data_IF_436198641431
#
_entry.id   IF_436198641431
#
_cell.length_a   1.000
_cell.length_b   1.000
_cell.length_c   1.000
_cell.angle_alpha   90.00
_cell.angle_beta   90.00
_cell.angle_gamma   90.00
#
_symmetry.space_group_name_H-M   'P 1'
#
loop_
_entity.id
_entity.type
_entity.pdbx_description
1 polymer ?
#
# COMPACT_ATOMS: atom_id res chain seq x y z
N UNK A 1 50.30 24.29 22.41
CA UNK A 1 49.80 23.13 22.88
C UNK A 1 48.26 23.72 24.16
N UNK A 2 48.56 24.83 24.36
CA UNK A 2 47.33 25.28 25.31
C UNK A 2 45.84 25.88 24.88
N UNK A 3 46.10 25.74 22.97
CA UNK A 3 44.54 26.09 22.76
C UNK A 3 43.78 24.37 22.50
N UNK A 4 44.34 23.37 22.24
CA UNK A 4 43.58 22.31 22.41
C UNK A 4 43.62 21.65 23.94
N UNK A 5 43.61 22.26 25.13
CA UNK A 5 42.96 21.84 26.64
C UNK A 5 41.81 23.04 26.70
N UNK A 6 42.30 24.29 26.16
CA UNK A 6 40.68 25.19 26.22
C UNK A 6 39.30 24.86 25.56
N UNK A 7 39.95 23.75 24.38
CA UNK A 7 38.69 23.31 23.41
C UNK A 7 38.12 22.39 24.23
N UNK A 8 38.64 21.16 24.87
CA UNK A 8 38.21 20.14 25.82
C UNK A 8 37.42 20.98 26.80
N UNK A 9 37.82 22.05 27.52
CA UNK A 9 37.18 22.23 28.55
C UNK A 9 35.80 23.26 28.44
N UNK A 10 36.04 23.75 27.24
CA UNK A 10 34.53 25.04 26.81
C UNK A 10 33.60 23.93 26.07
N UNK A 11 33.83 22.61 26.16
CA UNK A 11 32.94 21.64 25.13
C UNK A 11 32.24 20.84 26.76
N UNK A 12 33.20 20.30 27.92
CA UNK A 12 32.40 20.56 29.12
C UNK A 12 31.62 21.54 30.27
N UNK A 13 31.95 22.88 29.58
CA UNK A 13 30.79 23.87 30.20
C UNK A 13 29.77 23.96 28.87
N UNK A 14 29.95 23.62 27.76
CA UNK A 14 28.66 23.86 26.84
C UNK A 14 27.69 22.69 27.27
N UNK A 15 27.90 21.79 28.18
CA UNK A 15 27.09 20.06 28.35
C UNK A 15 26.44 20.29 29.90
N UNK A 16 26.74 21.07 30.39
CA UNK A 16 26.32 21.47 31.88
C UNK A 16 25.19 21.89 31.70
N UNK A 17 23.89 20.70 32.23
CA UNK A 17 22.28 21.03 32.13
C UNK A 17 22.08 21.55 33.80
N UNK A 18 22.03 22.76 33.78
CA UNK A 18 21.94 23.62 34.81
C UNK A 18 20.28 22.86 35.36
N UNK A 19 20.22 21.95 36.60
CA UNK A 19 19.34 21.39 37.57
C UNK A 19 19.00 22.62 38.17
N UNK A 20 17.09 23.13 37.84
CA UNK A 20 16.85 24.20 38.85
C UNK A 20 16.36 23.63 40.30
N UNK A 21 17.28 24.65 41.10
CA UNK A 21 16.91 24.37 42.52
C UNK A 21 18.37 23.41 43.38
N UNK A 22 19.31 23.03 42.36
CA UNK A 22 20.31 22.04 43.05
C UNK A 22 21.44 23.11 43.71
N UNK A 23 21.61 22.79 44.68
CA UNK A 23 22.55 24.00 45.74
C UNK A 23 23.02 22.59 46.85
N UNK A 24 24.55 22.48 47.09
CA UNK A 24 25.57 21.76 47.12
C UNK A 24 26.25 20.56 46.31
N UNK A 25 27.26 19.64 46.99
CA UNK A 25 27.79 18.53 45.91
C UNK A 25 26.84 17.45 45.36
N UNK A 26 27.82 17.64 43.91
CA UNK A 26 26.54 16.81 43.58
C UNK A 26 26.42 14.82 44.50
N UNK A 27 26.96 14.63 45.11
CA UNK A 27 26.63 13.73 45.91
C UNK A 27 25.12 13.85 46.47
N UNK A 28 25.34 15.19 47.57
CA UNK A 28 23.74 15.42 48.21
C UNK A 28 22.69 16.02 47.25
N UNK A 29 22.73 16.13 46.24
CA UNK A 29 21.87 16.71 45.28
C UNK A 29 21.30 15.50 44.40
N UNK A 30 22.15 14.20 44.30
CA UNK A 30 21.15 13.06 44.11
C UNK A 30 20.78 12.30 45.49
N UNK A 31 21.14 12.42 46.22
CA UNK A 31 20.54 12.07 47.54
C UNK A 31 19.15 12.61 47.63
N UNK A 32 18.93 14.12 47.77
CA UNK A 32 17.78 14.99 48.01
C UNK A 32 16.94 14.61 46.73
N UNK A 33 17.07 14.37 45.50
CA UNK A 33 16.85 14.00 43.82
C UNK A 33 16.27 12.50 44.30
N UNK A 34 16.73 11.42 45.15
CA UNK A 34 16.40 10.10 45.16
C UNK A 34 15.09 9.93 46.47
N UNK A 35 15.62 10.68 47.39
CA UNK A 35 13.86 10.75 48.52
C UNK A 35 13.04 11.57 47.82
N UNK A 36 13.23 12.78 46.96
CA UNK A 36 11.97 12.89 46.24
C UNK A 36 11.13 12.30 45.41
N UNK A 37 11.89 11.14 44.21
CA UNK A 37 11.34 10.40 43.69
C UNK A 37 10.96 9.22 44.32
N UNK A 38 11.25 8.88 45.59
CA UNK A 38 10.69 7.80 46.32
C UNK A 38 9.04 8.74 46.79
N UNK A 39 9.27 9.73 47.33
CA UNK A 39 7.93 10.56 47.81
C UNK A 39 7.18 10.83 46.56
N UNK A 40 7.62 10.78 45.59
CA UNK A 40 6.28 10.82 44.53
C UNK A 40 6.20 9.54 43.70
N UNK A 41 6.89 8.87 44.04
CA UNK A 41 6.43 7.18 43.44
C UNK A 41 5.31 7.17 44.76
N UNK A 42 5.57 6.80 46.01
CA UNK A 42 4.30 6.82 47.05
C UNK A 42 3.28 7.09 46.62
N UNK A 43 3.52 8.51 46.45
CA UNK A 43 2.21 9.64 45.81
C UNK A 43 1.31 9.17 44.50
N UNK A 44 2.27 8.50 43.38
CA UNK A 44 1.67 8.05 42.74
C UNK A 44 1.16 6.87 42.71
N UNK A 45 1.26 5.77 43.69
CA UNK A 45 0.89 4.49 43.89
C UNK A 45 -0.23 4.54 44.93
N UNK A 46 -0.02 5.79 45.74
CA UNK A 46 -1.36 5.96 46.22
C UNK A 46 -2.69 6.68 45.74
N UNK A 47 -2.48 7.67 44.58
CA UNK A 47 -3.53 8.15 43.29
C UNK A 47 -3.90 6.93 42.76
N UNK A 48 -3.33 6.00 42.48
CA UNK A 48 -3.19 4.90 41.81
C UNK A 48 -4.21 4.09 42.36
N UNK A 49 -3.88 3.60 44.02
CA UNK A 49 -4.71 2.98 44.95
C UNK A 49 -6.22 3.44 44.97
N UNK A 50 -6.25 4.78 44.87
CA UNK A 50 -8.05 5.85 44.66
C UNK A 50 -8.53 5.53 43.63
N UNK A 51 -7.41 5.43 42.62
CA UNK A 51 -8.09 5.30 41.30
C UNK A 51 -9.26 3.91 41.14
N UNK A 52 -7.93 2.53 41.20
CA UNK A 52 -8.35 1.48 41.13
C UNK A 52 -10.02 0.97 42.62
N UNK A 53 -9.80 1.76 43.55
CA UNK A 53 -10.82 1.61 44.53
C UNK A 53 -12.17 2.81 44.20
N UNK A 54 -11.75 3.85 43.35
CA UNK A 54 -13.20 4.05 42.94
C UNK A 54 -13.72 3.47 41.47
N UNK A 55 -12.77 2.70 40.92
CA UNK A 55 -12.97 2.32 39.84
C UNK A 55 -13.59 0.68 40.43
N UNK A 56 -13.20 0.10 41.30
CA UNK A 56 -13.92 -0.99 41.85
C UNK A 56 -15.60 -0.63 42.29
N UNK A 57 -15.56 0.45 43.13
CA UNK A 57 -16.79 0.55 43.95
C UNK A 57 -18.23 1.29 42.12
N UNK A 58 -17.40 1.41 40.96
CA UNK A 58 -18.11 2.05 40.08
C UNK A 58 -18.27 1.19 38.74
N UNK A 59 -17.31 0.44 38.83
CA UNK A 59 -17.25 -0.12 37.28
C UNK A 59 -18.79 -0.60 37.22
N UNK A 60 -19.83 -1.44 37.68
CA UNK A 60 -21.21 -1.89 37.21
C UNK A 60 -21.87 -0.46 37.13
N UNK A 61 -21.83 0.12 37.45
CA UNK A 61 -22.38 1.44 37.42
C UNK A 61 -21.97 2.37 35.65
N UNK A 62 -20.98 2.25 35.88
CA UNK A 62 -20.35 3.16 34.79
C UNK A 62 -20.49 2.04 33.50
N UNK A 63 -20.28 0.41 33.29
CA UNK A 63 -20.51 -0.06 32.53
C UNK A 63 -21.89 -0.29 32.03
N UNK A 64 -22.83 0.26 32.93
CA UNK A 64 -24.74 -0.13 32.52
C UNK A 64 -24.87 1.21 32.03
N UNK A 65 -23.77 2.40 32.24
CA UNK A 65 -24.28 3.68 31.57
C UNK A 65 -23.80 3.51 29.80
N UNK A 66 -22.24 3.19 29.99
CA UNK A 66 -21.89 2.91 28.99
C UNK A 66 -22.46 1.87 28.07
N UNK A 67 -22.98 0.79 28.15
CA UNK A 67 -23.91 0.15 27.60
C UNK A 67 -25.21 0.60 26.96
N UNK A 68 -25.63 1.40 27.95
CA UNK A 68 -27.08 2.28 27.97
C UNK A 68 -27.08 3.67 27.02
N UNK A 69 -25.77 3.69 26.41
CA UNK A 69 -25.38 5.02 26.19
C UNK A 69 -25.05 4.41 24.61
N UNK A 70 -24.01 3.22 24.95
CA UNK A 70 -23.72 3.19 23.30
C UNK A 70 -25.34 2.05 22.99
N UNK A 71 -26.48 1.54 23.43
CA UNK A 71 -27.36 1.51 22.84
C UNK A 71 -28.21 2.25 22.11
N UNK A 72 -28.58 3.32 22.78
CA UNK A 72 -29.24 4.56 22.09
C UNK A 72 -28.08 5.02 20.87
N UNK A 73 -27.13 5.19 21.01
CA UNK A 73 -26.27 4.96 19.71
C UNK A 73 -26.41 4.97 18.57
N UNK A 74 -26.19 3.41 18.82
CA UNK A 74 -26.55 2.31 18.06
C UNK A 74 -28.12 2.47 17.37
N UNK A 75 -29.48 2.79 18.09
CA UNK A 75 -30.80 3.35 17.50
C UNK A 75 -30.56 4.38 17.08
N UNK A 76 -30.03 5.40 17.12
CA UNK A 76 -30.30 6.70 16.53
C UNK A 76 -29.25 6.33 15.45
N UNK A 77 -28.65 5.67 15.09
CA UNK A 77 -27.38 5.64 13.70
C UNK A 77 -29.02 4.94 13.08
N UNK A 78 -29.15 3.83 13.34
CA UNK A 78 -30.11 2.88 12.32
C UNK A 78 -31.34 3.73 12.27
N UNK A 79 -32.28 4.58 13.15
CA UNK A 79 -32.96 5.77 12.86
C UNK A 79 -32.79 6.63 11.92
N UNK A 80 -31.32 7.16 11.43
CA UNK A 80 -30.55 7.83 10.75
C UNK A 80 -30.61 7.03 9.13
N UNK A 81 -30.58 6.07 9.33
CA UNK A 81 -30.40 5.27 8.21
C UNK A 81 -32.08 4.64 7.63
N UNK A 82 -32.86 4.54 8.26
CA UNK A 82 -33.67 4.29 7.94
C UNK A 82 -34.71 5.35 7.13
N UNK A 83 -35.86 4.96 6.88
CA UNK A 83 -36.53 5.47 5.64
C UNK A 83 -37.95 5.29 6.12
N UNK A 84 -39.12 6.23 6.81
CA UNK A 84 -40.06 6.38 7.64
C UNK A 84 -41.11 6.61 6.77
N UNK A 85 -42.30 5.60 6.79
CA UNK A 85 -43.11 5.90 5.70
C UNK A 85 -44.94 5.53 6.50
N UNK A 86 -45.12 6.53 7.09
CA UNK A 86 -46.17 5.74 8.27
C UNK A 86 -45.82 5.66 9.72
N UNK A 87 -46.32 4.59 9.49
CA UNK A 87 -45.92 3.73 10.94
C UNK A 87 -44.79 2.52 10.76
N UNK A 88 -44.37 2.73 9.53
CA UNK A 88 -43.03 1.52 8.92
C UNK A 88 -41.95 1.83 8.56
N UNK A 89 -40.34 1.25 9.48
CA UNK A 89 -39.75 2.11 9.17
C UNK A 89 -39.02 1.41 8.02
N UNK A 90 -38.05 1.27 7.24
CA UNK A 90 -37.78 0.46 6.28
C UNK A 90 -35.79 0.83 5.85
N UNK A 91 -35.33 -0.52 6.21
CA UNK A 91 -34.55 -0.65 6.36
C UNK A 91 -33.29 -1.32 5.24
N UNK A 92 -32.55 -0.66 4.61
CA UNK A 92 -31.91 -1.47 3.18
C UNK A 92 -30.32 -1.88 3.76
N UNK A 93 -30.01 -2.91 3.61
CA UNK A 93 -28.20 -3.11 4.02
C UNK A 93 -27.92 -4.15 3.26
N UNK A 94 -26.78 -4.02 2.76
CA UNK A 94 -25.81 -5.46 1.95
C UNK A 94 -25.23 -6.44 2.98
N UNK A 95 -25.18 -7.45 2.18
CA UNK A 95 -24.80 -8.81 3.34
C UNK A 95 -24.30 -9.87 2.60
N UNK A 96 -23.40 -10.36 2.96
CA UNK A 96 -22.37 -11.01 1.90
C UNK A 96 -22.96 -12.39 1.99
N UNK A 97 -22.88 -13.01 0.81
CA UNK A 97 -24.24 -14.11 0.34
C UNK A 97 -24.06 -15.38 1.20
N UNK A 98 -22.97 -15.67 1.87
CA UNK A 98 -22.73 -16.70 2.84
C UNK A 98 -23.23 -16.18 3.91
N UNK A 99 -23.43 -15.31 4.86
CA UNK A 99 -24.18 -14.58 5.47
C UNK A 99 -25.52 -14.74 5.54
N UNK A 100 -25.73 -14.29 4.53
CA UNK A 100 -27.42 -13.72 4.30
C UNK A 100 -28.33 -14.85 5.23
N UNK A 101 -28.38 -16.42 5.28
CA UNK A 101 -29.31 -17.15 6.03
C UNK A 101 -29.53 -17.13 7.07
N UNK A 102 -27.62 -17.13 7.66
CA UNK A 102 -27.97 -16.70 9.17
C UNK A 102 -28.50 -15.47 9.58
N UNK A 103 -28.42 -14.10 8.77
CA UNK A 103 -28.88 -13.09 9.28
C UNK A 103 -30.24 -12.93 8.79
N UNK A 104 -30.74 -13.09 8.13
CA UNK A 104 -32.05 -13.39 7.62
C UNK A 104 -33.15 -13.88 8.39
N UNK A 105 -32.65 -15.21 9.10
CA UNK A 105 -33.08 -16.42 9.81
C UNK A 105 -32.80 -15.60 11.46
N UNK A 106 -31.73 -14.63 11.72
CA UNK A 106 -31.65 -14.30 12.94
C UNK A 106 -33.18 -12.87 12.95
N UNK A 107 -33.18 -12.53 12.30
CA UNK A 107 -34.25 -11.24 11.81
C UNK A 107 -35.39 -11.44 11.74
N UNK A 108 -35.89 -12.93 11.27
CA UNK A 108 -36.80 -13.55 11.14
C UNK A 108 -37.43 -13.40 12.47
N UNK A 109 -36.40 -13.92 13.27
CA UNK A 109 -36.82 -13.98 14.98
C UNK A 109 -37.60 -12.79 15.42
N UNK A 110 -37.44 -12.02 15.07
CA UNK A 110 -37.50 -10.53 15.61
C UNK A 110 -39.38 -10.52 15.89
N UNK A 111 -39.80 -9.98 16.82
CA UNK A 111 -41.50 -9.61 16.33
C UNK A 111 -41.44 -8.81 15.67
N UNK A 112 -42.80 -8.63 14.78
CA UNK A 112 -43.22 -6.91 13.88
C UNK A 112 -41.89 -6.96 13.06
N UNK A 113 -40.84 -8.11 12.96
CA UNK A 113 -39.93 -7.52 11.87
C UNK A 113 -40.14 -8.04 10.34
N UNK A 114 -40.23 -7.57 9.32
CA UNK A 114 -40.47 -8.53 8.12
C UNK A 114 -39.21 -8.14 6.85
N UNK A 115 -38.09 -9.23 6.67
CA UNK A 115 -37.16 -9.86 5.76
C UNK A 115 -37.36 -10.13 5.12
N UNK A 116 -36.93 -9.44 3.41
CA UNK A 116 -36.95 -9.60 2.38
C UNK A 116 -35.57 -9.74 2.28
N UNK A 117 -35.47 -10.60 0.91
CA UNK A 117 -33.56 -10.84 0.44
C UNK A 117 -33.69 -10.74 -0.72
N UNK A 118 -33.51 -9.58 -1.58
CA UNK A 118 -33.15 -9.85 -2.78
C UNK A 118 -31.93 -9.87 -3.30
N UNK A 119 -31.37 -10.32 -4.71
CA UNK A 119 -30.01 -9.81 -5.02
C UNK A 119 -29.87 -8.21 -5.59
N UNK A 120 -28.40 -8.53 -5.87
CA UNK A 120 -27.91 -6.76 -6.25
C UNK A 120 -28.45 -6.13 -7.07
N UNK A 121 -29.79 -7.05 -8.16
CA UNK A 121 -30.04 -5.98 -9.23
C UNK A 121 -30.57 -5.41 -8.60
N UNK A 122 -31.60 -5.72 -7.81
CA UNK A 122 -32.89 -5.47 -7.76
C UNK A 122 -32.72 -3.93 -6.41
N UNK A 123 -31.89 -3.50 -6.10
CA UNK A 123 -30.76 -2.39 -5.35
C UNK A 123 -31.08 -1.11 -6.72
N UNK A 124 -31.44 -0.87 -7.97
CA UNK A 124 -31.32 -0.51 -8.69
C UNK A 124 -29.93 0.30 -9.16
N UNK A 125 -29.90 1.68 -8.52
CA UNK A 125 -28.73 2.58 -9.06
C UNK A 125 -27.33 2.30 -7.89
N UNK A 126 -28.30 1.73 -6.78
CA UNK A 126 -27.25 1.13 -5.66
C UNK A 126 -26.13 0.36 -6.20
N UNK A 127 -24.79 0.59 -6.02
CA UNK A 127 -23.87 -0.53 -6.46
C UNK A 127 -23.79 -1.03 -5.17
N UNK A 128 -23.60 -2.59 -4.95
CA UNK A 128 -22.65 -3.15 -3.33
C UNK A 128 -21.40 -2.77 -3.09
N UNK A 129 -21.15 -2.79 -1.75
CA UNK A 129 -20.09 -2.41 -1.41
C UNK A 129 -19.00 -3.64 -1.73
N UNK A 130 -18.07 -3.78 -1.95
CA UNK A 130 -17.15 -4.75 -2.35
C UNK A 130 -16.36 -5.16 -0.73
N UNK A 131 -16.35 -6.59 -0.64
CA UNK A 131 -15.45 -6.97 0.75
C UNK A 131 -14.91 -8.00 -0.26
N UNK A 132 -13.45 -7.51 0.23
CA UNK A 132 -12.25 -8.81 -0.95
C UNK A 132 -12.46 -10.40 0.34
N UNK A 133 -11.79 -10.92 -0.92
CA UNK A 133 -11.91 -12.35 -0.06
C UNK A 133 -11.19 -13.37 -0.68
N UNK A 134 -9.92 -13.14 -0.39
CA UNK A 134 -8.41 -13.46 -0.69
C UNK A 134 -7.69 -14.69 0.17
N UNK A 135 -7.09 -15.36 -0.56
CA UNK A 135 -6.08 -16.66 -0.01
C UNK A 135 -5.18 -16.19 0.88
N UNK A 136 -4.98 -16.96 1.93
CA UNK A 136 -4.00 -16.70 3.07
C UNK A 136 -3.21 -15.57 3.00
N UNK A 137 -2.22 -15.73 2.04
CA UNK A 137 -0.87 -15.42 1.03
C UNK A 137 -0.95 -14.01 0.50
N UNK A 138 -2.43 -13.93 0.12
CA UNK A 138 -2.54 -12.53 -0.07
C UNK A 138 -3.32 -11.64 0.37
N UNK A 139 -3.87 -12.45 1.32
CA UNK A 139 -4.54 -11.48 2.08
C UNK A 139 -4.44 -10.18 3.00
N UNK A 140 -2.73 -10.13 3.40
CA UNK A 140 -2.40 -9.52 3.88
C UNK A 140 -1.80 -8.17 3.42
N UNK A 141 -2.07 -8.37 2.27
CA UNK A 141 -2.14 -7.04 0.82
C UNK A 141 -3.61 -6.24 0.02
N UNK A 142 -4.35 -6.93 1.35
CA UNK A 142 -5.72 -6.46 1.10
C UNK A 142 -5.60 -4.89 1.60
N UNK A 143 -4.23 -4.54 2.74
CA UNK A 143 -4.35 -3.28 3.57
C UNK A 143 -3.91 -2.30 2.24
N UNK A 144 -3.50 -2.64 1.29
CA UNK A 144 -2.42 -1.72 0.57
C UNK A 144 -3.97 -1.72 -0.47
N UNK A 145 -5.02 -2.10 -0.93
CA UNK A 145 -6.10 -2.30 -2.13
C UNK A 145 -7.15 -1.38 -0.92
N UNK A 146 -6.98 -1.24 0.14
CA UNK A 146 -8.32 -0.84 0.86
C UNK A 146 -7.55 0.46 1.21
N UNK A 147 -6.53 0.51 1.42
CA UNK A 147 -5.37 2.14 1.36
C UNK A 147 -5.83 3.22 -0.20
N UNK A 148 -5.64 2.37 -1.14
CA UNK A 148 -5.85 2.73 -2.57
C UNK A 148 -7.21 3.31 -3.05
N UNK A 149 -8.70 2.52 -2.50
CA UNK A 149 -9.54 2.19 -3.02
C UNK A 149 -10.07 0.98 -3.08
N UNK A 150 -11.23 0.39 -2.54
CA UNK A 150 -11.73 -1.02 -3.05
C UNK A 150 -12.21 -0.88 -4.32
N UNK A 151 -12.19 -2.00 -5.42
CA UNK A 151 -12.54 -1.65 -6.55
C UNK A 151 -13.84 -1.79 -6.76
N UNK A 152 -14.34 -1.83 -7.79
CA UNK A 152 -15.87 -1.88 -7.74
C UNK A 152 -16.69 -2.78 -8.01
N UNK A 153 -17.77 -3.12 -7.47
CA UNK A 153 -18.62 -4.68 -7.36
C UNK A 153 -18.71 -5.51 -8.83
N UNK A 154 -17.84 -6.48 -8.99
CA UNK A 154 -17.82 -7.12 -10.12
C UNK A 154 -16.18 -6.69 -10.78
N UNK A 155 -15.30 -5.64 -10.50
CA UNK A 155 -14.43 -5.46 -10.76
C UNK A 155 -13.47 -6.68 -10.54
N UNK A 156 -11.89 -6.76 -11.29
CA UNK A 156 -10.99 -7.70 -11.06
C UNK A 156 -10.46 -7.53 -9.82
N UNK A 157 -10.27 -8.52 -8.97
CA UNK A 157 -9.21 -8.00 -7.69
C UNK A 157 -7.64 -8.21 -8.05
N UNK A 158 -6.98 -7.03 -7.70
CA UNK A 158 -5.34 -7.09 -8.10
C UNK A 158 -4.50 -7.14 -6.90
N UNK A 159 -5.53 -7.53 -5.59
CA UNK A 159 -4.79 -8.32 -4.29
C UNK A 159 -3.52 -9.21 -4.77
N UNK A 160 -3.91 -9.95 -5.08
CA UNK A 160 -2.76 -10.95 -5.82
C UNK A 160 -1.61 -10.80 -6.32
N UNK A 161 -2.33 -9.96 -7.42
CA UNK A 161 -1.11 -8.90 -8.26
C UNK A 161 -0.22 -8.12 -7.92
N UNK A 162 -0.74 -7.47 -6.50
CA UNK A 162 0.13 -6.38 -5.53
C UNK A 162 0.82 -7.05 -4.82
N UNK A 163 0.14 -8.24 -4.18
CA UNK A 163 0.50 -9.25 -3.38
C UNK A 163 2.58 -9.85 -4.20
N UNK A 164 2.51 -10.44 -4.97
CA UNK A 164 3.54 -10.97 -5.55
C UNK A 164 4.57 -9.90 -6.03
N UNK A 165 4.13 -8.79 -6.89
CA UNK A 165 4.88 -8.31 -7.30
C UNK A 165 5.43 -6.90 -6.21
N UNK A 166 4.67 -6.44 -5.17
CA UNK A 166 5.66 -5.99 -4.20
C UNK A 166 6.48 -6.48 -3.20
N UNK A 167 6.02 -8.18 -2.74
CA UNK A 167 7.19 -9.27 -2.32
C UNK A 167 8.39 -9.25 -3.18
N UNK A 168 8.31 -9.58 -4.53
CA UNK A 168 9.29 -9.96 -5.31
C UNK A 168 9.78 -8.25 -5.50
N UNK A 169 9.60 -7.10 -5.77
CA UNK A 169 10.45 -6.18 -5.58
C UNK A 169 10.71 -5.79 -4.70
N UNK A 170 9.99 -5.45 -3.20
CA UNK A 170 10.89 -5.54 -2.49
C UNK A 170 12.34 -6.54 -1.83
N UNK A 171 11.90 -7.40 -2.07
CA UNK A 171 13.17 -8.61 -1.82
C UNK A 171 14.36 -8.08 -3.00
N UNK A 172 14.02 -7.88 -4.18
CA UNK A 172 14.86 -7.51 -4.84
C UNK A 172 15.69 -5.81 -4.56
N UNK A 173 14.91 -4.92 -4.07
CA UNK A 173 15.29 -3.15 -3.32
C UNK A 173 16.10 -3.72 -2.19
N UNK A 174 15.21 -4.76 -0.92
CA UNK A 174 16.75 -5.19 -0.03
C UNK A 174 17.08 -6.34 -0.03
N UNK A 175 17.70 -7.02 -1.01
CA UNK A 175 18.09 -8.16 -1.26
C UNK A 175 19.55 -8.39 -0.03
N UNK A 176 19.23 -8.72 1.46
CA UNK A 176 19.83 -8.85 2.43
C UNK A 176 19.27 -9.94 3.24
N UNK A 177 20.58 -11.46 3.39
CA UNK A 177 19.85 -12.45 3.79
C UNK A 177 19.81 -12.26 5.47
N UNK A 178 20.97 -11.63 6.03
CA UNK A 178 20.84 -11.25 7.34
C UNK A 178 19.24 -10.38 8.28
N UNK A 179 19.53 -9.29 7.43
CA UNK A 179 18.32 -8.35 7.41
C UNK A 179 16.88 -9.32 7.34
N UNK A 180 16.48 -9.93 5.92
CA UNK A 180 15.75 -11.01 5.61
C UNK A 180 15.15 -11.23 6.92
N UNK A 181 15.96 -12.20 7.55
CA UNK A 181 15.71 -13.42 8.88
C UNK A 181 15.40 -12.35 9.58
N UNK A 182 15.84 -11.47 10.03
CA UNK A 182 15.37 -10.75 11.38
C UNK A 182 14.11 -9.81 10.74
N UNK A 183 14.03 -9.51 10.17
CA UNK A 183 12.46 -8.77 9.41
C UNK A 183 11.48 -9.40 9.29
N UNK A 184 11.60 -11.10 8.73
CA UNK A 184 11.06 -12.39 9.09
C UNK A 184 9.99 -12.10 10.25
N UNK A 185 11.48 -12.35 11.34
CA UNK A 185 11.08 -13.09 12.39
C UNK A 185 10.66 -12.32 13.56
N UNK A 186 10.90 -10.80 13.14
CA UNK A 186 10.63 -9.70 14.11
C UNK A 186 9.09 -9.45 13.70
N UNK A 187 9.17 -9.54 12.53
CA UNK A 187 7.51 -9.35 12.08
C UNK A 187 6.51 -10.66 12.25
N UNK A 188 7.35 -12.00 12.27
CA UNK A 188 6.43 -12.75 12.85
C UNK A 188 5.85 -12.66 13.84
N UNK A 189 7.29 -12.53 15.22
CA UNK A 189 6.92 -12.00 16.69
C UNK A 189 5.95 -11.08 16.69
N UNK A 190 5.98 -9.62 15.79
CA UNK A 190 4.82 -8.36 16.09
C UNK A 190 3.47 -8.87 15.55
N UNK A 191 3.37 -9.36 14.78
CA UNK A 191 2.32 -9.82 14.48
C UNK A 191 1.64 -10.73 15.35
N UNK A 192 2.09 -11.46 15.96
CA UNK A 192 1.48 -13.00 17.44
C UNK A 192 1.16 -12.05 18.41
N UNK A 193 1.71 -11.17 18.80
CA UNK A 193 1.73 -9.84 19.58
C UNK A 193 0.51 -8.69 19.56
N UNK A 194 0.36 -8.32 18.49
CA UNK A 194 0.34 -7.30 18.06
C UNK A 194 -1.00 -7.28 17.29
N UNK A 195 -1.24 -8.64 16.43
CA UNK A 195 -2.98 -8.73 15.51
C UNK A 195 -2.38 -7.69 14.55
N UNK A 196 -1.42 -7.09 14.17
CA UNK A 196 -1.68 -6.16 12.93
C UNK A 196 -1.40 -6.52 11.88
N UNK A 197 -1.88 -6.35 10.84
CA UNK A 197 -2.18 -6.67 9.36
C UNK A 197 -0.45 -6.06 8.53
N UNK A 198 -0.35 -5.53 9.24
CA UNK A 198 1.24 -4.44 8.22
C UNK A 198 2.41 -5.68 8.92
N UNK A 199 2.29 -6.23 9.88
CA UNK A 199 3.32 -6.86 10.33
C UNK A 199 3.38 -8.27 9.77
N UNK A 200 2.04 -8.83 9.22
CA UNK A 200 1.63 -10.19 8.61
C UNK A 200 2.00 -9.49 7.24
N UNK A 201 2.30 -8.78 6.68
CA UNK A 201 2.85 -8.05 5.39
C UNK A 201 4.30 -8.11 5.03
N UNK A 202 5.26 -7.92 6.05
CA UNK A 202 6.22 -7.83 6.28
C UNK A 202 6.80 -9.22 6.33
N UNK A 203 5.82 -10.24 6.72
CA UNK A 203 6.87 -11.62 6.78
C UNK A 203 7.01 -11.99 5.00
N UNK A 204 6.18 -12.11 4.06
CA UNK A 204 7.14 -12.83 3.12
C UNK A 204 7.66 -11.85 2.46
N UNK A 205 7.84 -10.34 2.72
CA UNK A 205 8.72 -9.33 2.01
C UNK A 205 10.53 -9.29 3.29
N UNK A 206 10.07 -10.34 4.29
CA UNK A 206 11.55 -10.54 4.78
C UNK A 206 12.10 -12.09 4.62
N UNK A 207 11.36 -13.12 3.65
CA UNK A 207 11.44 -14.18 3.14
C UNK A 207 12.02 -13.59 2.09
N UNK A 208 11.53 -13.30 1.03
CA UNK A 208 11.74 -12.43 -0.26
C UNK A 208 13.20 -11.95 0.11
N UNK A 209 13.38 -10.89 0.78
CA UNK A 209 15.11 -10.17 1.03
C UNK A 209 15.99 -11.39 1.09
N UNK A 210 15.80 -12.56 2.04
CA UNK A 210 16.45 -13.36 2.24
C UNK A 210 16.88 -14.24 1.26
N UNK A 211 15.85 -14.61 0.15
CA UNK A 211 16.17 -15.06 -1.01
C UNK A 211 16.89 -14.59 -2.35
N UNK A 212 16.77 -13.24 -2.22
CA UNK A 212 17.61 -11.70 -3.14
C UNK A 212 19.19 -12.14 -2.41
N UNK A 213 18.99 -11.98 -1.20
CA UNK A 213 20.39 -11.72 -0.51
C UNK A 213 21.68 -12.54 -0.99
N UNK A 214 20.49 -14.03 -1.08
CA UNK A 214 21.74 -14.83 -1.32
C UNK A 214 21.95 -15.03 -2.56
N UNK A 215 20.86 -14.39 -3.60
CA UNK A 215 21.59 -14.26 -4.76
C UNK A 215 22.75 -13.21 -5.08
N UNK A 216 22.24 -11.96 -4.41
CA UNK A 216 23.25 -10.82 -4.08
C UNK A 216 25.03 -11.32 -3.38
N UNK A 217 24.51 -12.31 -2.55
CA UNK A 217 25.89 -12.92 -1.79
C UNK A 217 25.43 -11.22 -0.57
N UNK A 218 24.72 -10.94 0.13
CA UNK A 218 24.88 -9.81 1.24
C UNK A 218 24.33 -9.97 2.68
N UNK A 219 25.52 -10.56 3.37
CA UNK A 219 24.62 -10.76 5.18
C UNK A 219 25.01 -9.31 5.95
N UNK A 220 24.14 -8.37 6.41
CA UNK A 220 23.99 -7.03 6.92
C UNK A 220 25.08 -6.51 6.24
N UNK A 221 25.08 -6.40 4.76
CA UNK A 221 25.97 -5.39 4.17
C UNK A 221 27.23 -5.57 3.60
N UNK A 222 27.80 -6.74 3.95
CA UNK A 222 29.18 -7.70 3.93
C UNK A 222 28.61 -8.39 2.76
N UNK A 223 29.06 -8.01 1.52
CA UNK A 223 29.21 -8.60 0.09
C UNK A 223 30.09 -9.73 0.22
N UNK A 224 31.44 -9.98 0.75
CA UNK A 224 31.87 -11.53 0.66
C UNK A 224 31.73 -12.26 2.02
N UNK A 225 30.80 -12.05 2.48
CA UNK A 225 30.69 -12.90 4.40
C UNK A 225 29.84 -14.45 3.35
N UNK A 226 29.47 -14.51 2.43
CA UNK A 226 28.92 -15.68 2.03
C UNK A 226 30.05 -16.10 0.67
N UNK A 227 30.67 -16.28 0.30
CA UNK A 227 31.70 -16.37 -0.37
C UNK A 227 32.10 -17.93 -0.04
N UNK A 228 32.76 -18.17 0.79
CA UNK A 228 32.58 -19.82 1.68
C UNK A 228 31.72 -20.56 1.46
N UNK A 229 30.46 -19.73 1.55
CA UNK A 229 29.11 -20.82 1.30
C UNK A 229 29.35 -21.31 -0.10
N UNK A 230 29.53 -20.51 -0.93
CA UNK A 230 29.59 -20.81 -2.85
C UNK A 230 30.50 -21.75 -3.26
N UNK A 231 31.27 -21.22 -2.27
CA UNK A 231 32.53 -22.11 -2.68
C UNK A 231 32.56 -23.54 -2.60
N UNK A 232 31.62 -24.12 -1.03
CA UNK A 232 31.14 -25.35 -0.44
C UNK A 232 30.05 -25.54 -1.07
N UNK A 233 29.30 -24.67 -2.06
CA UNK A 233 28.21 -25.43 -2.97
C UNK A 233 29.08 -25.44 -4.45
N UNK A 234 30.57 -25.11 -4.81
CA UNK A 234 30.77 -25.81 -6.04
C UNK A 234 30.85 -24.74 -7.47
N UNK A 235 30.21 -23.42 -6.86
CA UNK A 235 29.71 -22.45 -7.41
C UNK A 235 31.69 -21.62 -7.15
N UNK A 236 31.55 -20.42 -8.60
CA UNK A 236 32.69 -19.98 -8.76
C UNK A 236 32.86 -18.95 -7.57
N UNK A 237 31.21 -18.47 -7.58
CA UNK A 237 31.62 -16.51 -6.72
C UNK A 237 30.00 -17.00 -6.37
N UNK A 238 29.66 -16.06 -6.41
CA UNK A 238 28.00 -15.03 -5.86
C UNK A 238 27.80 -14.73 -7.63
N UNK A 239 25.93 -15.68 -7.86
CA UNK A 239 25.71 -15.84 -8.97
C UNK A 239 25.53 -14.21 -9.51
N UNK A 240 24.97 -12.87 -8.67
CA UNK A 240 24.91 -11.82 -9.01
C UNK A 240 25.79 -10.88 -8.32
N UNK A 241 26.54 -10.32 -8.87
CA UNK A 241 28.10 -9.17 -8.36
C UNK A 241 27.08 -8.09 -8.97
N UNK A 242 26.63 -7.22 -7.74
CA UNK A 242 25.55 -5.45 -8.02
C UNK A 242 27.18 -4.90 -8.00
N UNK A 243 28.60 -4.99 -7.34
CA UNK A 243 28.77 -3.65 -7.53
C UNK A 243 29.97 -3.77 -9.40
N UNK A 244 30.38 -4.77 -9.67
CA UNK A 244 30.39 -5.30 -10.99
C UNK A 244 30.13 -5.26 -12.32
N UNK A 245 28.43 -4.92 -12.18
CA UNK A 245 27.52 -4.91 -13.00
C UNK A 245 26.36 -3.91 -13.07
N UNK A 246 26.50 -2.29 -12.11
CA UNK A 246 25.42 -1.88 -12.12
C UNK A 246 24.61 -1.61 -12.91
N UNK A 247 25.09 -1.21 -14.51
CA UNK A 247 24.50 -0.67 -15.50
C UNK A 247 23.49 -1.88 -15.91
N UNK A 248 24.07 -3.18 -15.50
CA UNK A 248 22.85 -4.19 -16.46
C UNK A 248 22.19 -4.74 -15.19
N UNK A 249 22.26 -4.48 -14.08
CA UNK A 249 21.01 -4.33 -13.17
C UNK A 249 20.27 -3.48 -12.83
N UNK A 250 20.56 -2.25 -13.65
CA UNK A 250 19.77 -0.90 -14.27
C UNK A 250 18.61 -1.43 -14.94
N UNK A 251 19.27 -1.81 -15.79
CA UNK A 251 18.48 -2.55 -17.25
C UNK A 251 17.54 -3.22 -17.05
N UNK A 252 18.02 -3.83 -16.27
CA UNK A 252 16.99 -5.51 -15.65
C UNK A 252 16.09 -4.60 -14.97
N UNK A 253 16.34 -3.65 -14.22
CA UNK A 253 15.25 -3.24 -13.45
C UNK A 253 13.90 -2.50 -14.85
N UNK A 254 14.64 -2.09 -15.16
CA UNK A 254 13.58 -1.01 -16.29
C UNK A 254 12.66 -1.68 -17.83
N UNK A 255 13.63 -3.38 -17.98
CA UNK A 255 12.76 -4.44 -18.26
C UNK A 255 12.06 -4.97 -16.97
N UNK A 256 11.80 -4.93 -15.88
CA UNK A 256 10.93 -5.69 -14.47
C UNK A 256 9.74 -4.85 -14.77
N UNK A 257 10.42 -3.13 -14.57
CA UNK A 257 9.41 -2.29 -14.89
C UNK A 257 8.62 -2.30 -15.88
N UNK A 258 9.01 -2.05 -16.94
CA UNK A 258 8.25 -2.10 -18.36
C UNK A 258 7.34 -3.50 -18.24
N UNK A 259 7.79 -4.44 -18.01
CA UNK A 259 6.86 -5.62 -17.70
C UNK A 259 5.65 -5.43 -16.53
N UNK A 260 6.23 -5.16 -15.78
CA UNK A 260 5.03 -5.03 -14.34
C UNK A 260 3.55 -3.59 -15.30
N UNK A 261 4.08 -2.66 -16.17
CA UNK A 261 3.13 -1.87 -16.54
C UNK A 261 2.24 -2.86 -17.24
N UNK A 262 2.96 -3.38 -18.77
CA UNK A 262 2.38 -4.19 -19.57
C UNK A 262 1.10 -5.07 -18.96
N UNK A 263 1.82 -5.55 -17.45
CA UNK A 263 0.94 -6.96 -16.64
C UNK A 263 -0.08 -5.76 -16.38
N UNK A 264 -0.23 -4.61 -15.57
CA UNK A 264 -1.04 -3.75 -14.78
C UNK A 264 -2.41 -3.72 -16.35
N UNK A 265 -1.72 -3.00 -17.32
CA UNK A 265 -2.32 -2.99 -18.81
C UNK A 265 -3.35 -3.78 -19.12
N UNK A 266 -3.04 -4.85 -19.18
CA UNK A 266 -3.14 -6.15 -19.33
C UNK A 266 -4.60 -6.70 -18.51
N UNK A 267 -4.52 -6.88 -17.20
CA UNK A 267 -5.25 -6.85 -16.39
C UNK A 267 -6.57 -5.63 -16.07
N UNK A 268 -6.37 -4.26 -16.77
CA UNK A 268 -7.54 -3.77 -17.30
C UNK A 268 -8.09 -3.80 -18.18
N UNK A 269 -7.53 -4.04 -19.13
CA UNK A 269 -7.78 -4.51 -20.27
C UNK A 269 -8.54 -6.55 -20.13
N UNK A 270 -8.30 -7.08 -19.52
CA UNK A 270 -9.16 -8.20 -18.84
C UNK A 270 -10.61 -7.86 -18.24
N UNK A 271 -10.58 -6.98 -17.68
CA UNK A 271 -11.38 -5.99 -16.08
C UNK A 271 -12.82 -5.96 -17.50
N UNK A 272 -12.30 -5.03 -18.50
CA UNK A 272 -13.16 -4.20 -19.59
C UNK A 272 -13.70 -5.77 -20.31
N UNK A 273 -12.81 -5.95 -20.91
CA UNK A 273 -13.08 -7.28 -21.75
C UNK A 273 -14.40 -8.53 -21.38
N UNK A 274 -13.79 -8.36 -19.88
CA UNK A 274 -15.31 -9.30 -19.20
C UNK A 274 -16.57 -8.44 -18.48
N UNK A 275 -16.64 -7.42 -18.96
CA UNK A 275 -17.90 -6.13 -18.67
C UNK A 275 -18.29 -6.05 -19.80
N UNK A 276 -17.70 -6.04 -21.17
CA UNK A 276 -17.91 -6.57 -22.49
C UNK A 276 -18.20 -4.51 -22.75
N UNK A 277 -17.09 -4.18 -22.13
CA UNK A 277 -17.04 -2.44 -22.36
C UNK A 277 -15.72 -2.47 -23.78
N UNK A 278 -15.81 -2.34 -24.69
CA UNK A 278 -15.28 -2.62 -25.68
C UNK A 278 -14.55 -1.32 -26.36
N UNK A 279 -15.23 -0.95 -25.77
CA UNK A 279 -14.78 1.00 -26.23
C UNK A 279 -13.61 1.37 -25.42
N UNK A 280 -13.98 1.23 -23.66
CA UNK A 280 -13.04 1.16 -22.77
C UNK A 280 -11.86 0.39 -23.15
N UNK A 281 -11.81 -0.95 -23.80
CA UNK A 281 -10.47 -1.96 -23.82
C UNK A 281 -9.74 -1.50 -24.65
N UNK A 282 -10.46 -1.07 -25.92
CA UNK A 282 -9.29 -0.18 -26.91
C UNK A 282 -8.93 1.08 -26.75
N UNK A 283 -9.77 1.99 -26.44
CA UNK A 283 -9.18 3.56 -26.43
C UNK A 283 -8.90 3.80 -25.27
N UNK A 284 -9.15 2.88 -24.11
CA UNK A 284 -8.30 3.71 -22.63
C UNK A 284 -7.04 3.59 -22.62
N UNK A 285 -6.76 4.59 -22.00
CA UNK A 285 -4.89 5.00 -21.83
C UNK A 285 -4.40 3.66 -21.19
N UNK A 286 -5.20 2.71 -20.45
CA UNK A 286 -4.39 1.47 -19.99
C UNK A 286 -5.36 0.35 -20.83
N UNK A 287 -5.82 0.64 -22.91
CA UNK A 287 -6.27 -0.32 -23.26
C UNK A 287 -5.48 -0.47 -24.44
N UNK A 288 -5.68 -0.87 -25.18
CA UNK A 288 -5.08 -1.74 -26.14
C UNK A 288 -4.11 -0.72 -26.86
N UNK A 289 -4.96 1.02 -27.18
CA UNK A 289 -4.38 1.67 -28.28
C UNK A 289 -2.99 2.54 -26.91
N UNK A 290 -3.51 2.75 -26.11
CA UNK A 290 -2.57 2.92 -24.59
C UNK A 290 -1.60 1.78 -24.68
N UNK A 291 -1.81 0.83 -24.78
CA UNK A 291 -0.09 -0.21 -24.34
C UNK A 291 0.59 -0.50 -25.63
N UNK A 292 -0.12 -0.37 -27.16
CA UNK A 292 0.71 0.04 -28.10
C UNK A 292 1.45 1.40 -28.28
N UNK A 293 0.76 2.29 -27.67
CA UNK A 293 0.79 3.97 -27.60
C UNK A 293 2.87 3.48 -26.66
N UNK A 294 2.43 3.14 -25.32
CA UNK A 294 3.52 3.04 -24.57
C UNK A 294 5.16 1.64 -25.04
N UNK A 295 4.88 0.63 -25.82
CA UNK A 295 5.46 0.08 -26.16
C UNK A 295 6.52 0.75 -27.37
N UNK A 296 5.46 1.33 -27.95
CA UNK A 296 6.23 2.29 -29.26
C UNK A 296 6.83 3.87 -28.48
N UNK A 297 6.64 3.89 -27.45
CA UNK A 297 7.80 5.31 -26.56
C UNK A 297 8.93 4.38 -25.93
N UNK A 298 8.56 3.01 -25.22
CA UNK A 298 9.72 2.49 -25.13
C UNK A 298 10.49 2.32 -26.05
N UNK A 299 10.18 1.61 -26.91
CA UNK A 299 11.30 1.21 -27.87
C UNK A 299 12.01 2.67 -28.46
N UNK A 300 11.26 3.81 -28.70
CA UNK A 300 11.59 4.87 -29.30
C UNK A 300 12.85 5.25 -27.97
N UNK A 301 12.72 5.53 -26.90
CA UNK A 301 13.94 5.33 -25.84
C UNK A 301 14.84 4.61 -25.56
N UNK A 302 14.58 3.58 -25.90
CA UNK A 302 15.65 2.46 -26.17
C UNK A 302 16.21 2.42 -27.53
N UNK A 303 16.19 2.96 -28.37
CA UNK A 303 16.77 3.27 -29.59
C UNK A 303 17.71 4.58 -29.36
N UNK A 304 17.30 5.67 -28.81
CA UNK A 304 18.00 6.77 -28.51
C UNK A 304 19.05 6.36 -27.34
N UNK A 305 18.99 5.47 -26.72
CA UNK A 305 20.07 4.85 -25.45
C UNK A 305 20.83 3.55 -25.87
N UNK A 306 20.60 3.69 -27.02
CA UNK A 306 21.50 2.47 -27.76
C UNK A 306 21.23 1.36 -27.43
N UNK A 307 20.46 1.06 -27.14
CA UNK A 307 19.94 -0.45 -26.85
C UNK A 307 19.27 -1.43 -27.48
N UNK A 308 18.47 -2.69 -27.59
CA UNK A 308 17.88 -3.44 -28.31
C UNK A 308 16.87 -2.29 -29.01
N UNK A 309 16.05 -2.74 -30.00
CA UNK A 309 15.10 -2.14 -30.63
C UNK A 309 14.34 -3.11 -30.77
N UNK A 310 12.99 -3.19 -30.60
CA UNK A 310 12.20 -4.63 -31.39
C UNK A 310 11.38 -4.09 -32.67
N UNK A 311 11.47 -2.44 -32.95
CA UNK A 311 10.98 -1.99 -33.87
C UNK A 311 11.46 -1.11 -35.01
N UNK A 312 11.44 -1.15 -36.68
CA UNK A 312 11.88 -0.08 -36.62
C UNK A 312 11.54 1.46 -36.43
N UNK A 313 12.40 1.66 -36.24
CA UNK A 313 12.28 3.77 -35.73
C UNK A 313 11.21 4.30 -35.72
N UNK A 314 11.04 4.57 -37.45
CA UNK A 314 9.99 4.97 -38.01
C UNK A 314 8.34 4.58 -38.16
N UNK A 315 8.41 3.13 -37.64
CA UNK A 315 7.34 2.19 -37.54
C UNK A 315 7.09 2.51 -35.91
N UNK A 316 7.91 3.18 -34.75
CA UNK A 316 7.51 3.38 -33.99
C UNK A 316 6.93 4.81 -33.95
N UNK A 317 7.67 5.61 -34.12
CA UNK A 317 7.26 7.39 -34.19
C UNK A 317 6.05 7.02 -34.93
N UNK A 318 5.48 6.47 -35.76
CA UNK A 318 4.43 6.37 -36.65
C UNK A 318 3.02 6.06 -35.50
N UNK A 319 3.46 4.87 -34.85
CA UNK A 319 3.04 4.34 -33.99
C UNK A 319 2.54 4.97 -32.91
N UNK A 320 3.61 5.63 -32.61
CA UNK A 320 3.39 6.59 -30.84
C UNK A 320 1.87 8.06 -31.50
N UNK A 321 2.72 7.96 -32.60
CA UNK A 321 1.96 9.65 -33.23
C UNK A 321 0.93 9.09 -33.08
N UNK A 322 0.03 8.10 -34.01
CA UNK A 322 -1.06 7.86 -34.27
C UNK A 322 -1.73 7.62 -32.90
N UNK A 323 -1.18 6.33 -32.19
CA UNK A 323 -1.70 6.29 -30.57
C UNK A 323 -2.25 7.49 -29.48
N UNK A 324 -1.18 8.35 -29.40
CA UNK A 324 -1.28 9.51 -29.34
C UNK A 324 -2.69 10.17 -29.43
N UNK A 325 -3.00 10.43 -30.87
CA UNK A 325 -4.29 10.82 -31.43
C UNK A 325 -5.28 10.00 -31.28
N UNK A 326 -5.35 8.93 -31.44
CA UNK A 326 -6.28 7.95 -30.92
C UNK A 326 -6.36 8.06 -29.47
N UNK A 327 -5.60 8.19 -28.40
CA UNK A 327 -5.86 8.29 -27.16
C UNK A 327 -6.43 10.01 -26.92
N UNK A 328 -6.15 10.98 -27.41
CA UNK A 328 -6.60 12.40 -27.53
C UNK A 328 -8.54 12.33 -27.90
N UNK A 329 -8.52 11.70 -28.90
CA UNK A 329 -10.16 11.01 -29.00
C UNK A 329 -11.06 9.89 -28.71
N UNK A 330 -10.02 9.56 -27.96
CA UNK A 330 -10.43 8.09 -26.63
C UNK A 330 -12.04 8.05 -26.16
N UNK A 331 -12.17 9.54 -25.77
CA UNK A 331 -13.48 9.44 -25.14
C UNK A 331 -14.80 9.94 -26.27
N UNK A 332 -14.43 10.16 -27.20
CA UNK A 332 -15.73 10.08 -28.30
C UNK A 332 -15.29 9.05 -29.35
N UNK A 333 -14.18 8.04 -29.25
CA UNK A 333 -14.39 6.35 -29.86
C UNK A 333 -14.86 5.75 -29.14
N UNK A 334 -14.66 5.61 -27.99
CA UNK A 334 -15.05 4.37 -27.39
C UNK A 334 -16.36 4.20 -27.10
N UNK A 335 -17.70 5.67 -26.71
CA UNK A 335 -19.30 5.09 -26.95
C UNK A 335 -19.23 5.01 -28.29
N UNK A 336 -19.00 5.52 -29.46
CA UNK A 336 -19.01 5.13 -30.48
C UNK A 336 -18.95 3.48 -31.32
N UNK A 337 -17.66 3.22 -30.48
CA UNK A 337 -17.73 1.79 -30.67
C UNK A 337 -19.16 0.60 -30.07
N UNK A 338 -19.54 1.49 -28.65
CA UNK A 338 -20.45 1.00 -28.06
C UNK A 338 -21.70 1.01 -28.35
N UNK A 339 -21.81 2.15 -29.53
CA UNK A 339 -23.28 2.22 -29.88
C UNK A 339 -24.38 3.31 -28.90
N UNK A 340 -23.34 3.88 -28.27
CA UNK A 340 -23.92 5.06 -26.99
C UNK A 340 -23.94 6.40 -28.29
N UNK A 341 -24.74 7.02 -27.70
CA UNK A 341 -24.62 8.94 -28.42
C UNK A 341 -23.95 9.39 -27.71
N UNK A 342 -22.71 9.59 -28.28
CA UNK A 342 -21.91 10.71 -27.68
C UNK A 342 -22.18 12.33 -27.58
N UNK A 343 -22.70 13.04 -26.44
CA UNK A 343 -22.90 14.07 -26.08
C UNK A 343 -21.83 14.53 -24.56
N UNK A 344 -21.12 15.30 -25.47
CA UNK A 344 -19.78 16.46 -24.39
C UNK A 344 -20.61 16.89 -23.73
N UNK A 345 -20.23 17.23 -22.37
CA UNK A 345 -20.80 17.78 -21.22
C UNK A 345 -20.25 19.17 -21.18
N UNK A 346 -20.92 20.66 -21.81
CA UNK A 346 -19.91 21.51 -21.99
C UNK A 346 -19.61 21.76 -23.31
N UNK A 347 -19.96 21.27 -24.55
CA UNK A 347 -19.99 21.76 -25.73
C UNK A 347 -18.20 20.95 -25.97
N UNK A 348 -18.08 21.16 -27.59
CA UNK A 348 -16.89 20.77 -28.51
C UNK A 348 -15.20 21.24 -27.61
N UNK A 349 -15.35 22.55 -27.10
CA UNK A 349 -13.96 23.21 -26.64
C UNK A 349 -13.68 22.98 -25.16
N UNK A 350 -14.78 22.74 -24.48
CA UNK A 350 -14.17 22.42 -23.31
C UNK A 350 -13.99 20.47 -23.25
N UNK A 351 -14.19 19.97 -23.97
CA UNK A 351 -14.08 18.64 -24.32
C UNK A 351 -12.30 18.42 -25.19
N UNK A 352 -11.97 19.48 -25.93
CA UNK A 352 -10.69 19.28 -26.24
C UNK A 352 -9.82 19.83 -25.72
N UNK A 353 -10.41 20.77 -24.47
CA UNK A 353 -9.29 20.71 -23.41
C UNK A 353 -9.09 19.96 -22.15
N UNK A 354 -10.12 19.19 -22.13
CA UNK A 354 -9.70 18.25 -21.05
C UNK A 354 -9.06 16.74 -21.62
N UNK A 355 -9.52 16.38 -22.59
CA UNK A 355 -9.11 15.49 -23.99
C UNK A 355 -7.27 15.90 -23.76
N UNK A 356 -7.10 17.22 -24.40
CA UNK A 356 -5.44 17.46 -23.90
C UNK A 356 -5.20 17.34 -22.36
N UNK A 357 -5.61 17.87 -21.66
CA UNK A 357 -5.02 17.49 -20.53
C UNK A 357 -4.99 16.53 -19.98
N UNK A 358 -5.91 15.20 -19.87
CA UNK A 358 -5.60 13.85 -19.81
C UNK A 358 -4.26 13.26 -20.81
N UNK A 359 -4.45 13.53 -21.94
CA UNK A 359 -3.68 13.15 -22.44
C UNK A 359 -1.96 13.20 -22.03
N UNK A 360 -2.09 14.87 -21.41
CA UNK A 360 -0.75 15.07 -21.05
C UNK A 360 -0.87 14.19 -19.84
N UNK A 361 -1.32 14.09 -18.59
CA UNK A 361 -1.77 12.88 -17.40
C UNK A 361 -1.06 11.97 -17.90
N UNK A 362 -1.95 11.43 -18.89
CA UNK A 362 -1.41 9.78 -19.69
C UNK A 362 0.18 10.00 -20.00
N UNK A 363 0.74 10.58 -20.78
CA UNK A 363 1.55 10.70 -20.84
C UNK A 363 3.05 10.77 -19.99
N UNK A 364 2.86 12.00 -18.84
CA UNK A 364 3.65 12.15 -17.79
C UNK A 364 3.13 10.56 -16.51
N UNK A 365 1.94 9.99 -16.80
CA UNK A 365 2.03 8.92 -16.29
C UNK A 365 2.84 7.66 -16.71
N UNK A 366 2.88 7.60 -17.81
CA UNK A 366 3.94 6.66 -18.48
C UNK A 366 5.34 6.28 -18.20
N UNK A 367 5.85 8.17 -18.48
CA UNK A 367 6.83 8.34 -18.19
C UNK A 367 7.48 8.13 -16.12
N UNK A 368 6.13 8.86 -15.66
CA UNK A 368 6.57 8.94 -14.18
C UNK A 368 6.61 6.98 -13.72
N UNK A 369 5.95 6.81 -13.70
CA UNK A 369 5.76 5.29 -13.42
C UNK A 369 7.38 4.38 -14.16
N UNK A 370 7.37 4.69 -15.17
CA UNK A 370 8.93 4.24 -15.69
C UNK A 370 9.67 4.28 -14.88
N UNK A 371 9.98 5.71 -14.90
CA UNK A 371 11.19 6.41 -14.30
C UNK A 371 11.08 6.11 -12.29
N UNK A 372 10.04 5.68 -11.92
CA UNK A 372 9.72 5.44 -10.66
C UNK A 372 10.60 3.61 -9.99
N UNK A 373 10.10 3.13 -11.36
CA UNK A 373 10.90 1.61 -11.23
C UNK A 373 12.16 1.65 -11.15
N UNK A 374 12.32 2.57 -11.62
CA UNK A 374 14.34 2.64 -12.27
C UNK A 374 14.33 3.09 -10.72
N UNK A 375 14.30 4.08 -10.37
CA UNK A 375 14.20 5.07 -8.81
C UNK A 375 14.41 4.16 -8.05
N UNK A 376 13.39 2.85 -7.48
CA UNK A 376 13.56 1.88 -6.53
C UNK A 376 14.54 0.89 -6.91
N UNK A 377 15.01 1.09 -7.70
CA UNK A 377 16.51 -0.36 -8.42
C UNK A 377 17.83 0.56 -7.93
N UNK A 378 17.46 2.02 -8.30
CA UNK A 378 18.96 2.83 -8.09
C UNK A 378 19.30 2.50 -6.47
N UNK A 379 18.38 2.11 -5.40
CA UNK A 379 18.45 2.28 -3.95
C UNK A 379 19.40 0.67 -3.79
N UNK A 380 19.24 -0.54 -4.79
CA UNK A 380 20.08 -1.49 -4.44
C UNK A 380 21.98 -1.31 -4.91
N UNK A 381 22.07 -0.15 -5.86
CA UNK A 381 23.29 0.28 -5.91
C UNK A 381 24.25 0.91 -5.47
N UNK A 382 23.23 1.60 -4.57
CA UNK A 382 23.71 2.29 -3.22
C UNK A 382 24.57 1.58 -1.92
N UNK A 383 25.45 1.38 -1.82
CA UNK A 383 25.91 0.56 -0.66
C UNK A 383 25.46 1.56 0.52
N UNK A 384 25.04 0.68 1.22
CA UNK A 384 24.55 1.63 2.67
C UNK A 384 25.68 1.95 3.62
N UNK A 385 26.20 3.00 3.50
CA UNK A 385 27.30 3.86 3.96
C UNK A 385 26.73 3.55 5.41
#
# INVERSE_FOLDING_TARGET
RDRSVSRGLGDVYKRQVRVPGAAGSPAEIIEHFKENLEVVKKSVDDVNARIAALWHDHEAKVQMLYDTVRYYAAMYDLRRMAAVKGSHFFCVGWVPAPDVEEIAGKARAVKDLRVTVDGPEAAGKMTPPTKLKNPWWSRPFEFFVEMYGLPAYGETDVTGFVAITFTVLFGMMFGDVGQGIVLALFSTFMWKVKHNDLFHLMIPCGISSTIFGLVYGSLFGYEEALDPLYHALGMAGKPVSVMDSITGILMVAVYIGIVLVLAAMALNMYTHARHKEWGEFIFSPNGLVGMVTYLCGVDLASAYMGAVTFLPQVVAIIGMVVGLILLLFAELLAPMVEGKPWQPAGGMGNYLMQSVFELLETVLSYLSNTISFLLSLIHISEPTR
#
